data_IF_857944820747
#
_entry.id   IF_857944820747
#
_cell.length_a   1.000
_cell.length_b   1.000
_cell.length_c   1.000
_cell.angle_alpha   90.00
_cell.angle_beta   90.00
_cell.angle_gamma   90.00
#
_symmetry.space_group_name_H-M   'P 1'
#
loop_
_entity.id
_entity.type
_entity.pdbx_description
1 polymer ?
#
# COMPACT_ATOMS: atom_id res chain seq x y z
N UNK A 1 -43.25 -2.01 23.30
CA UNK A 1 -43.97 -0.99 23.32
C UNK A 1 -44.25 -0.15 21.99
N UNK A 2 -45.22 0.30 21.36
CA UNK A 2 -45.34 0.48 20.25
C UNK A 2 -44.77 1.76 19.87
N UNK A 3 -45.79 2.89 21.18
CA UNK A 3 -45.03 4.49 20.96
C UNK A 3 -43.81 4.44 21.29
N UNK A 4 -42.40 3.73 21.62
CA UNK A 4 -41.22 3.65 21.76
C UNK A 4 -40.54 3.10 20.45
N UNK A 5 -41.19 2.46 20.03
CA UNK A 5 -40.71 2.02 18.33
C UNK A 5 -40.92 3.21 17.30
N UNK A 6 -42.07 3.72 17.39
CA UNK A 6 -42.19 4.73 16.48
C UNK A 6 -41.72 6.30 16.94
N UNK A 7 -41.58 6.37 17.93
CA UNK A 7 -40.15 7.95 18.98
C UNK A 7 -38.85 7.03 17.85
N UNK A 8 -38.29 6.50 18.13
CA UNK A 8 -37.28 6.12 17.45
C UNK A 8 -37.43 5.74 16.06
N UNK A 9 -38.39 5.51 15.36
CA UNK A 9 -38.32 5.57 13.65
C UNK A 9 -38.37 6.76 13.22
N UNK A 10 -39.11 7.61 14.09
CA UNK A 10 -39.60 9.18 13.35
C UNK A 10 -37.84 9.96 14.00
N UNK A 11 -37.19 9.95 15.25
CA UNK A 11 -35.92 9.89 15.30
C UNK A 11 -34.67 9.49 14.67
N UNK A 12 -34.84 8.49 14.03
CA UNK A 12 -33.92 7.60 13.18
C UNK A 12 -33.58 8.76 12.02
N UNK A 13 -34.44 8.81 11.13
CA UNK A 13 -33.58 9.82 9.61
C UNK A 13 -33.56 11.44 10.07
N UNK A 14 -33.87 11.89 11.26
CA UNK A 14 -33.43 13.42 11.84
C UNK A 14 -32.22 13.23 12.14
N UNK A 15 -31.58 12.04 13.24
CA UNK A 15 -30.17 11.90 13.48
C UNK A 15 -29.71 11.19 12.18
N UNK A 16 -29.71 10.30 11.17
CA UNK A 16 -29.18 10.17 10.26
C UNK A 16 -28.93 11.30 9.45
N UNK A 17 -29.66 12.59 8.98
CA UNK A 17 -29.54 13.82 8.31
C UNK A 17 -28.69 14.45 9.13
N UNK A 18 -28.17 14.82 10.41
CA UNK A 18 -27.40 15.39 11.37
C UNK A 18 -26.22 14.69 11.22
N UNK A 19 -25.84 13.23 11.36
CA UNK A 19 -24.85 12.89 11.33
C UNK A 19 -24.38 12.71 9.90
N UNK A 20 -24.90 12.95 8.21
CA UNK A 20 -24.36 12.93 7.35
C UNK A 20 -23.84 14.11 6.98
N UNK A 21 -24.70 15.32 7.65
CA UNK A 21 -24.33 16.49 7.02
C UNK A 21 -22.77 16.98 8.03
N UNK A 22 -22.78 16.30 9.26
CA UNK A 22 -21.74 16.44 10.15
C UNK A 22 -20.18 15.81 9.35
N UNK A 23 -20.74 14.52 8.56
CA UNK A 23 -19.15 13.99 7.97
C UNK A 23 -19.51 14.52 6.73
N UNK A 24 -20.17 15.95 5.87
CA UNK A 24 -19.96 16.44 4.93
C UNK A 24 -19.05 17.50 5.30
N UNK A 25 -19.45 18.08 6.31
CA UNK A 25 -18.35 19.51 6.81
C UNK A 25 -17.04 19.41 7.16
N UNK A 26 -17.30 17.71 7.72
CA UNK A 26 -15.63 17.30 7.88
C UNK A 26 -15.31 17.00 7.05
N UNK A 27 -15.33 16.36 5.86
CA UNK A 27 -14.32 16.19 4.70
C UNK A 27 -14.50 17.48 4.47
N UNK A 28 -15.20 18.56 3.98
CA UNK A 28 -14.82 19.81 3.62
C UNK A 28 -13.62 20.17 4.07
N UNK A 29 -13.37 20.37 5.76
CA UNK A 29 -12.42 20.94 6.47
C UNK A 29 -11.35 19.94 6.35
N UNK A 30 -10.76 18.83 5.84
CA UNK A 30 -10.15 17.74 5.93
C UNK A 30 -9.86 18.18 4.55
N UNK A 31 -10.55 17.84 3.30
CA UNK A 31 -9.80 18.74 2.14
C UNK A 31 -8.68 19.43 1.93
N UNK A 32 -8.89 20.48 2.65
CA UNK A 32 -7.67 21.38 2.65
C UNK A 32 -6.57 21.37 3.35
N UNK A 33 -6.71 20.04 4.37
CA UNK A 33 -5.44 20.10 5.81
C UNK A 33 -4.47 18.48 4.78
N UNK A 34 -5.65 18.05 4.00
CA UNK A 34 -5.20 16.52 3.65
C UNK A 34 -3.96 16.62 2.47
N UNK A 35 -3.85 17.44 1.82
CA UNK A 35 -2.64 17.73 0.79
C UNK A 35 -1.57 17.79 1.84
N UNK A 36 -1.37 18.41 2.59
CA UNK A 36 -0.59 18.86 2.99
C UNK A 36 0.30 17.89 4.10
N UNK A 37 -0.61 17.17 4.67
CA UNK A 37 -0.54 15.99 5.66
C UNK A 37 0.12 14.77 4.62
N UNK A 38 -0.77 14.59 3.83
CA UNK A 38 -0.34 13.32 2.70
C UNK A 38 1.49 13.85 2.33
N UNK A 39 1.78 14.85 1.82
CA UNK A 39 3.03 15.52 1.40
C UNK A 39 3.87 14.95 2.49
N UNK A 40 3.83 15.37 3.89
CA UNK A 40 4.97 15.49 4.94
C UNK A 40 5.30 13.92 5.03
N UNK A 41 3.56 13.26 5.27
CA UNK A 41 3.50 11.41 5.28
C UNK A 41 4.44 10.86 4.30
N UNK A 42 3.93 11.12 2.86
CA UNK A 42 4.79 10.12 1.84
C UNK A 42 6.43 10.49 1.91
N UNK A 43 6.72 12.03 2.73
CA UNK A 43 8.28 12.14 2.66
C UNK A 43 8.79 11.57 3.62
N UNK A 44 7.96 11.57 4.82
CA UNK A 44 8.61 10.50 6.07
C UNK A 44 8.87 9.18 5.96
N UNK A 45 7.86 8.45 4.66
CA UNK A 45 7.85 6.99 5.20
C UNK A 45 8.57 6.98 3.75
N UNK A 46 8.80 7.71 2.77
CA UNK A 46 9.92 7.01 1.93
C UNK A 46 11.17 6.92 2.42
N UNK A 47 11.88 8.04 3.45
CA UNK A 47 12.91 7.79 3.95
C UNK A 47 13.29 6.72 5.11
N UNK A 48 11.94 6.42 5.80
CA UNK A 48 12.00 5.15 6.39
C UNK A 48 11.68 3.91 5.69
N UNK A 49 10.63 3.47 4.95
CA UNK A 49 11.10 2.45 3.49
C UNK A 49 12.37 2.36 3.17
N UNK A 50 13.21 3.71 3.01
CA UNK A 50 14.63 3.26 1.95
C UNK A 50 15.50 2.84 3.53
N UNK A 51 15.65 2.83 4.62
CA UNK A 51 16.17 2.59 5.42
C UNK A 51 16.15 1.21 5.55
N UNK A 52 14.61 1.02 5.72
CA UNK A 52 14.05 -0.56 5.82
C UNK A 52 14.38 -1.35 5.24
N UNK A 53 14.27 -1.37 3.36
CA UNK A 53 14.96 -1.51 2.81
C UNK A 53 16.42 -2.27 2.41
N UNK A 54 17.04 -1.02 2.76
CA UNK A 54 18.45 -1.02 2.40
C UNK A 54 19.17 -2.28 3.78
N UNK A 55 18.27 -1.97 4.70
CA UNK A 55 18.74 -3.13 6.01
C UNK A 55 18.26 -4.45 5.61
N UNK A 56 16.49 -4.94 4.99
CA UNK A 56 16.26 -6.31 4.64
C UNK A 56 17.88 -6.63 3.60
N UNK A 57 18.22 -5.64 2.24
CA UNK A 57 19.21 -6.19 1.67
C UNK A 57 20.23 -6.32 1.93
N UNK A 58 21.01 -5.67 3.26
CA UNK A 58 22.11 -5.82 3.68
C UNK A 58 21.78 -7.41 4.74
N UNK A 59 20.71 -7.24 5.31
CA UNK A 59 20.57 -8.91 5.71
C UNK A 59 20.82 -9.89 4.87
N UNK A 60 19.93 -9.74 3.95
CA UNK A 60 20.14 -11.00 2.55
C UNK A 60 21.63 -11.27 2.02
N UNK A 61 22.24 -9.97 1.66
CA UNK A 61 23.48 -10.15 1.62
C UNK A 61 24.41 -11.00 2.21
N UNK A 62 24.63 -10.74 3.41
CA UNK A 62 25.08 -11.59 4.74
C UNK A 62 24.68 -13.07 4.95
N UNK A 63 23.44 -13.37 4.65
CA UNK A 63 22.93 -14.65 4.74
C UNK A 63 23.60 -15.51 3.43
N UNK A 64 22.98 -14.53 2.21
CA UNK A 64 23.42 -15.44 0.76
C UNK A 64 25.04 -15.54 0.44
N UNK A 65 25.95 -14.69 1.12
CA UNK A 65 27.54 -14.15 0.73
C UNK A 65 27.23 -13.57 -1.08
N UNK A 66 26.08 -13.09 -1.19
CA UNK A 66 26.34 -12.63 -2.72
C UNK A 66 25.93 -11.52 -2.99
N UNK A 67 26.49 -10.26 -3.65
CA UNK A 67 25.84 -9.09 -3.93
C UNK A 67 25.31 -8.97 -5.06
N UNK A 68 23.58 -8.33 -4.41
CA UNK A 68 22.41 -8.38 -5.24
C UNK A 68 22.59 -7.49 -6.32
N UNK A 69 21.93 -7.49 -7.15
CA UNK A 69 21.89 -6.49 -8.23
C UNK A 69 20.12 -5.29 -7.91
N UNK A 70 20.91 -4.35 -7.48
CA UNK A 70 20.07 -3.29 -6.84
C UNK A 70 18.32 -2.79 -7.62
N UNK A 71 17.59 -2.75 -7.34
CA UNK A 71 16.53 -2.22 -8.79
C UNK A 71 16.59 -2.66 -10.07
N UNK A 72 16.63 -3.82 -9.89
CA UNK A 72 16.66 -4.80 -11.10
C UNK A 72 15.75 -4.76 -12.07
N UNK A 73 15.63 -4.50 -13.41
CA UNK A 73 14.54 -4.41 -14.06
C UNK A 73 14.81 -5.36 -15.48
N UNK A 74 15.12 -6.33 -15.41
CA UNK A 74 14.84 -8.10 -16.80
C UNK A 74 14.26 -7.27 -18.02
N UNK A 75 14.11 -7.41 -18.87
CA UNK A 75 12.92 -7.27 -20.39
C UNK A 75 12.00 -8.09 -19.69
N UNK A 76 11.94 -9.37 -19.36
CA UNK A 76 10.98 -9.90 -19.43
C UNK A 76 9.83 -9.53 -17.89
N UNK A 77 10.33 -8.66 -17.35
CA UNK A 77 9.80 -8.40 -16.36
C UNK A 77 8.71 -7.14 -16.84
N UNK A 78 8.64 -6.99 -17.95
CA UNK A 78 7.66 -5.72 -18.92
C UNK A 78 7.79 -4.39 -17.86
N UNK A 79 9.06 -3.79 -17.55
CA UNK A 79 9.04 -2.43 -16.84
C UNK A 79 9.08 -2.68 -15.35
N UNK A 80 8.77 -3.76 -14.86
CA UNK A 80 8.54 -4.28 -13.57
C UNK A 80 9.80 -4.12 -12.80
N UNK A 81 9.89 -3.63 -11.42
CA UNK A 81 11.60 -3.36 -11.14
C UNK A 81 11.37 -4.37 -9.53
N UNK A 82 12.54 -5.26 -9.74
CA UNK A 82 12.64 -6.31 -8.23
C UNK A 82 13.81 -5.43 -7.79
N UNK A 83 13.64 -5.30 -5.78
CA UNK A 83 14.41 -4.12 -5.39
C UNK A 83 15.65 -4.70 -5.27
N UNK A 84 16.00 -6.28 -5.01
CA UNK A 84 16.93 -6.92 -5.11
C UNK A 84 17.14 -7.85 -5.79
N UNK A 85 17.92 -8.43 -6.78
CA UNK A 85 18.16 -9.94 -7.06
C UNK A 85 19.02 -10.66 -6.81
N UNK A 86 19.27 -11.69 -6.51
CA UNK A 86 20.35 -12.91 -6.60
C UNK A 86 20.49 -13.79 -7.43
N UNK A 87 21.57 -13.58 -8.31
CA UNK A 87 21.62 -14.08 -9.23
C UNK A 87 21.77 -15.63 -9.34
N UNK A 88 23.06 -16.03 -8.75
CA UNK A 88 23.32 -17.23 -8.41
C UNK A 88 22.14 -17.66 -7.75
N UNK A 89 21.70 -17.48 -7.17
CA UNK A 89 20.43 -18.21 -6.07
C UNK A 89 19.13 -18.10 -6.78
N UNK A 90 19.01 -17.19 -7.74
CA UNK A 90 17.72 -17.22 -8.77
C UNK A 90 16.76 -17.09 -7.70
N UNK A 91 16.93 -16.17 -6.81
CA UNK A 91 16.07 -15.18 -5.44
C UNK A 91 16.06 -13.53 -5.76
N UNK A 92 14.68 -13.37 -5.79
CA UNK A 92 14.48 -12.07 -5.66
C UNK A 92 13.54 -11.22 -4.14
N UNK A 93 14.53 -10.22 -3.54
CA UNK A 93 13.49 -9.64 -2.75
C UNK A 93 12.57 -8.44 -3.12
N UNK A 94 12.01 -8.31 -2.56
CA UNK A 94 10.83 -7.15 -2.71
C UNK A 94 10.44 -6.87 -0.77
N UNK A 95 11.01 -5.32 -0.67
CA UNK A 95 10.21 -4.79 0.65
C UNK A 95 9.00 -3.92 0.01
N UNK A 96 8.02 -4.44 0.94
CA UNK A 96 6.44 -3.96 0.87
C UNK A 96 6.93 -2.69 1.61
N UNK A 97 6.58 -1.63 1.11
CA UNK A 97 6.68 -0.41 1.61
C UNK A 97 5.38 -0.38 2.49
N UNK A 98 5.01 1.32 2.89
CA UNK A 98 3.83 1.37 4.04
C UNK A 98 2.59 1.42 3.10
N UNK A 99 3.09 1.93 1.32
CA UNK A 99 1.58 1.94 0.86
C UNK A 99 0.91 0.96 0.84
N UNK A 100 0.65 -0.30 1.72
CA UNK A 100 -0.12 -1.52 1.30
C UNK A 100 -1.00 -1.34 2.54
N UNK A 101 -0.20 -0.57 4.04
CA UNK A 101 -0.93 -0.05 5.19
C UNK A 101 -1.99 0.80 5.21
N UNK A 102 -1.68 2.20 4.25
CA UNK A 102 -2.64 3.62 4.27
C UNK A 102 -3.69 3.41 3.36
N UNK A 103 -4.86 2.05 3.36
CA UNK A 103 -6.04 1.97 2.35
C UNK A 103 -6.94 2.54 3.12
N UNK A 104 -7.21 3.40 4.44
CA UNK A 104 -8.21 4.25 5.04
C UNK A 104 -8.21 5.07 4.85
N UNK A 105 -7.76 6.17 3.58
CA UNK A 105 -7.94 7.85 3.64
C UNK A 105 -8.26 7.83 2.26
N UNK A 106 -9.77 7.75 1.65
CA UNK A 106 -9.94 8.16 0.49
C UNK A 106 -10.78 7.18 -0.67
N UNK A 107 -11.97 7.11 -0.10
CA UNK A 107 -12.79 5.71 -0.39
C UNK A 107 -12.88 5.34 -2.04
N UNK A 108 -12.87 6.44 -3.14
CA UNK A 108 -12.66 5.77 -4.26
C UNK A 108 -11.58 5.72 -5.00
N UNK A 109 -10.46 6.72 -4.71
CA UNK A 109 -9.42 6.80 -5.50
C UNK A 109 -8.47 5.77 -5.15
N UNK A 110 -8.50 5.60 -3.91
CA UNK A 110 -7.44 4.44 -3.32
C UNK A 110 -8.09 3.57 -3.82
N UNK A 111 -9.33 2.47 -3.92
CA UNK A 111 -9.55 1.13 -4.12
C UNK A 111 -8.82 1.03 -5.62
N UNK A 112 -8.68 1.99 -6.38
CA UNK A 112 -8.20 1.79 -8.07
C UNK A 112 -6.72 1.85 -7.68
N UNK A 113 -5.78 2.65 -6.88
CA UNK A 113 -4.74 2.30 -6.92
C UNK A 113 -4.49 0.98 -6.18
N UNK A 114 -5.18 0.85 -5.19
CA UNK A 114 -4.96 -0.51 -4.24
C UNK A 114 -4.82 -2.03 -5.36
N UNK A 115 -5.85 -1.44 -6.38
CA UNK A 115 -6.30 -2.78 -7.34
C UNK A 115 -5.17 -3.02 -8.56
N UNK A 116 -4.59 -2.05 -8.80
CA UNK A 116 -3.23 -1.22 -9.62
C UNK A 116 -1.82 -1.86 -8.75
N UNK A 117 -1.81 -2.08 -7.89
CA UNK A 117 -0.80 -2.29 -6.72
C UNK A 117 -1.22 -4.16 -6.89
N UNK A 118 -2.05 -4.53 -6.26
CA UNK A 118 -2.37 -6.04 -5.90
C UNK A 118 -2.31 -6.53 -7.75
N UNK A 119 -2.62 -6.21 -8.98
CA UNK A 119 -2.33 -6.45 -9.98
C UNK A 119 -1.00 -6.33 -10.36
N UNK A 120 0.05 -5.61 -9.99
CA UNK A 120 1.51 -5.49 -10.12
C UNK A 120 1.89 -6.77 -9.49
N UNK A 121 2.08 -7.05 -7.87
CA UNK A 121 2.38 -7.67 -7.45
C UNK A 121 2.18 -8.88 -8.03
N UNK A 122 0.73 -9.74 -8.35
CA UNK A 122 0.68 -10.60 -8.80
C UNK A 122 1.23 -11.12 -10.31
N UNK A 123 1.53 -9.96 -10.91
CA UNK A 123 2.19 -9.94 -12.41
C UNK A 123 3.85 -10.61 -11.39
N UNK A 124 4.36 -9.87 -11.02
CA UNK A 124 5.54 -10.08 -10.86
C UNK A 124 5.82 -11.51 -10.28
N UNK A 125 5.07 -12.06 -9.30
CA UNK A 125 4.84 -13.51 -8.92
C UNK A 125 5.13 -14.18 -10.13
N UNK A 126 3.60 -14.02 -10.60
CA UNK A 126 3.33 -14.82 -11.98
C UNK A 126 5.20 -15.18 -12.59
N UNK A 127 5.60 -13.76 -13.16
CA UNK A 127 6.85 -13.78 -14.24
C UNK A 127 7.68 -14.37 -13.87
N UNK A 128 8.09 -14.08 -12.34
CA UNK A 128 9.10 -14.33 -11.26
C UNK A 128 9.30 -16.08 -11.39
N UNK A 129 8.00 -16.72 -10.89
CA UNK A 129 7.58 -17.92 -11.02
C UNK A 129 8.17 -18.39 -12.24
N UNK A 130 7.45 -18.07 -12.87
CA UNK A 130 7.65 -18.66 -14.92
C UNK A 130 9.23 -18.57 -14.79
N UNK A 131 9.93 -17.63 -14.88
CA UNK A 131 11.24 -18.00 -14.77
C UNK A 131 12.12 -18.06 -13.97
N UNK A 132 11.70 -19.08 -13.11
CA UNK A 132 12.22 -19.67 -12.41
C UNK A 132 13.08 -18.86 -10.84
N UNK A 133 12.48 -18.03 -10.57
CA UNK A 133 12.85 -16.79 -9.55
C UNK A 133 12.17 -17.42 -8.35
N UNK A 134 12.51 -17.65 -7.36
CA UNK A 134 11.61 -17.15 -6.06
C UNK A 134 11.74 -15.83 -5.56
N UNK A 135 10.73 -15.54 -5.70
CA UNK A 135 10.31 -14.32 -4.85
C UNK A 135 9.82 -14.11 -3.48
N UNK A 136 11.21 -13.90 -2.66
CA UNK A 136 10.70 -13.07 -1.38
C UNK A 136 9.94 -11.83 -1.34
N UNK A 137 9.17 -11.72 -0.09
CA UNK A 137 7.82 -10.71 -0.44
C UNK A 137 8.52 -10.43 1.53
N UNK A 138 8.76 -9.05 1.78
CA UNK A 138 9.30 -8.77 3.31
C UNK A 138 8.36 -7.97 3.37
#
# INVERSE_FOLDING_TARGET
DDIAKLKTELQYPIIFERIKATILELEARNAKIRPIIDEFTSKSESKKNRKFQTKCIQIAEEILKEKPIIEYRPPFLNELELDAFFQKYQIALEVQGGQHRFHNTGWYKDVKKLEDIINRDRKKRCICQDNGIFLLEV
#
